data_IF_500121918248
#
_entry.id   IF_500121918248
#
_cell.length_a   1.000
_cell.length_b   1.000
_cell.length_c   1.000
_cell.angle_alpha   90.00
_cell.angle_beta   90.00
_cell.angle_gamma   90.00
#
_symmetry.space_group_name_H-M   'P 1'
#
loop_
_entity.id
_entity.type
_entity.pdbx_description
1 polymer ?
#
# COMPACT_ATOMS: atom_id res chain seq x y z
N UNK A 1 -34.45 33.76 7.50
CA UNK A 1 -33.36 33.31 6.80
C UNK A 1 -32.62 34.41 6.70
N UNK A 2 -31.28 34.01 7.27
CA UNK A 2 -30.09 34.79 7.93
C UNK A 2 -28.76 34.88 6.23
N UNK A 3 -28.32 35.87 6.04
CA UNK A 3 -27.58 36.19 5.11
C UNK A 3 -25.80 35.87 5.85
N UNK A 4 -25.42 35.74 5.00
CA UNK A 4 -23.33 34.68 5.18
C UNK A 4 -23.64 34.11 6.31
N UNK A 5 -23.86 32.58 5.39
CA UNK A 5 -23.39 31.35 5.68
C UNK A 5 -21.96 31.24 5.07
N UNK A 6 -20.30 31.31 5.64
CA UNK A 6 -19.36 31.40 4.55
C UNK A 6 -19.49 29.59 4.58
N UNK A 7 -19.90 29.28 3.27
CA UNK A 7 -20.03 27.89 2.88
C UNK A 7 -18.95 27.12 3.38
N UNK A 8 -19.36 26.31 4.61
CA UNK A 8 -18.04 25.16 5.09
C UNK A 8 -17.40 25.24 3.69
N UNK A 9 -15.91 24.28 3.92
CA UNK A 9 -15.22 23.99 3.27
C UNK A 9 -15.59 22.52 2.84
N UNK A 10 -15.40 21.93 1.55
CA UNK A 10 -15.69 20.94 1.00
C UNK A 10 -14.87 20.05 0.29
N UNK A 11 -14.75 18.81 0.69
CA UNK A 11 -13.92 17.89 -0.62
C UNK A 11 -14.88 17.11 -1.18
N UNK A 12 -14.39 16.91 -2.52
CA UNK A 12 -15.03 16.17 -3.17
C UNK A 12 -14.50 15.35 -3.82
N UNK A 13 -15.02 13.98 -3.26
CA UNK A 13 -14.10 12.81 -4.27
C UNK A 13 -15.17 11.98 -5.33
N UNK A 14 -14.67 12.22 -6.70
CA UNK A 14 -15.23 12.06 -7.94
C UNK A 14 -14.86 10.10 -7.98
N UNK A 15 -15.95 9.28 -8.25
CA UNK A 15 -15.62 8.48 -8.94
C UNK A 15 -16.86 7.56 -9.82
N UNK A 16 -16.46 5.80 -9.48
CA UNK A 16 -18.20 5.40 -10.20
C UNK A 16 -18.73 5.35 -9.09
N UNK A 17 -19.76 4.50 -9.77
CA UNK A 17 -21.11 4.79 -9.02
C UNK A 17 -20.94 3.59 -7.88
N UNK A 18 -20.36 2.65 -8.09
CA UNK A 18 -19.64 1.48 -7.26
C UNK A 18 -19.05 2.00 -6.35
N UNK A 19 -18.22 2.78 -6.66
CA UNK A 19 -16.94 3.61 -5.59
C UNK A 19 -17.94 4.27 -4.26
N UNK A 20 -18.52 5.45 -5.13
CA UNK A 20 -19.51 6.24 -4.57
C UNK A 20 -20.47 5.64 -3.31
N UNK A 21 -21.23 4.54 -3.61
CA UNK A 21 -21.72 3.40 -2.56
C UNK A 21 -20.72 3.28 -1.57
N UNK A 22 -19.57 1.99 -2.20
CA UNK A 22 -18.56 1.68 -1.55
C UNK A 22 -17.88 2.74 -0.52
N UNK A 23 -17.15 4.10 -0.65
CA UNK A 23 -17.27 4.95 -0.13
C UNK A 23 -18.54 5.68 1.15
N UNK A 24 -19.57 5.97 0.72
CA UNK A 24 -20.75 6.28 1.67
C UNK A 24 -20.98 5.03 2.80
N UNK A 25 -21.20 3.76 2.65
CA UNK A 25 -21.06 2.76 3.25
C UNK A 25 -19.99 2.20 4.24
N UNK A 26 -18.90 2.49 3.72
CA UNK A 26 -17.84 2.12 4.61
C UNK A 26 -17.61 3.76 5.46
N UNK A 27 -17.96 4.84 4.87
CA UNK A 27 -17.94 6.13 6.03
C UNK A 27 -19.32 5.46 7.41
N UNK A 28 -20.18 5.22 7.19
CA UNK A 28 -21.70 4.87 7.97
C UNK A 28 -20.79 3.94 8.61
N UNK A 29 -20.10 2.76 8.14
CA UNK A 29 -19.39 1.87 9.20
C UNK A 29 -18.38 2.52 10.49
N UNK A 30 -17.80 3.28 9.71
CA UNK A 30 -16.70 3.78 10.61
C UNK A 30 -16.86 5.33 11.82
N UNK A 31 -18.03 5.51 11.38
CA UNK A 31 -18.24 7.36 11.73
C UNK A 31 -18.24 7.58 13.46
N UNK A 32 -18.81 5.87 13.86
CA UNK A 32 -19.31 6.33 15.60
C UNK A 32 -17.51 5.79 16.15
N UNK A 33 -16.90 5.11 15.39
CA UNK A 33 -16.10 4.47 15.95
C UNK A 33 -14.24 4.93 15.74
N UNK A 34 -14.39 6.10 14.31
CA UNK A 34 -13.32 6.57 14.06
C UNK A 34 -13.28 8.16 14.40
N UNK A 35 -12.22 8.81 14.13
CA UNK A 35 -12.32 10.26 13.99
C UNK A 35 -12.63 10.33 12.16
N UNK A 36 -13.74 10.71 11.45
CA UNK A 36 -13.64 10.75 10.27
C UNK A 36 -14.68 11.89 10.19
N UNK A 37 -14.04 12.95 8.75
CA UNK A 37 -14.80 14.03 8.20
C UNK A 37 -16.26 13.68 8.05
N UNK A 38 -17.21 14.70 8.47
CA UNK A 38 -18.37 14.90 8.52
C UNK A 38 -19.12 14.58 6.99
N UNK A 39 -19.96 13.45 6.37
CA UNK A 39 -20.57 13.21 5.60
C UNK A 39 -21.32 14.73 5.20
N UNK A 40 -21.27 15.31 3.95
CA UNK A 40 -22.11 16.53 3.53
C UNK A 40 -22.93 15.85 2.47
N UNK A 41 -22.56 15.14 1.64
CA UNK A 41 -24.00 14.85 0.36
C UNK A 41 -23.36 13.65 -0.87
N UNK A 42 -23.95 13.46 -1.35
CA UNK A 42 -23.93 12.62 -2.63
C UNK A 42 -24.93 12.91 -3.76
N UNK A 43 -23.62 13.38 -5.06
CA UNK A 43 -24.90 13.87 -6.23
C UNK A 43 -24.03 12.70 -7.55
N UNK A 44 -25.27 13.04 -8.39
CA UNK A 44 -24.59 12.51 -9.63
C UNK A 44 -24.55 13.90 -10.73
N UNK A 45 -23.12 13.08 -11.47
CA UNK A 45 -23.30 14.51 -12.16
C UNK A 45 -23.17 13.76 -14.03
N UNK A 46 -23.05 14.58 -14.93
CA UNK A 46 -22.76 13.52 -16.35
C UNK A 46 -22.04 12.63 -16.89
N UNK A 47 -20.87 12.42 -15.68
CA UNK A 47 -19.11 12.20 -16.00
C UNK A 47 -19.08 11.74 -14.76
N UNK A 48 -19.27 11.45 -13.84
CA UNK A 48 -18.70 10.83 -12.29
C UNK A 48 -20.04 11.40 -11.11
N UNK A 49 -19.94 9.96 -10.44
CA UNK A 49 -20.52 10.41 -8.84
C UNK A 49 -19.39 11.34 -8.21
N UNK A 50 -20.23 12.23 -7.21
CA UNK A 50 -19.54 12.74 -6.65
C UNK A 50 -20.26 12.27 -4.64
N UNK A 51 -18.95 12.08 -4.05
CA UNK A 51 -19.10 12.10 -2.49
C UNK A 51 -18.47 13.13 -2.03
N UNK A 52 -19.38 14.07 -1.14
CA UNK A 52 -18.88 15.63 -0.49
C UNK A 52 -18.72 15.53 1.26
N UNK A 53 -17.79 15.44 1.35
CA UNK A 53 -17.27 15.50 2.50
C UNK A 53 -16.97 16.90 3.42
N UNK A 54 -16.55 17.42 4.63
CA UNK A 54 -16.18 18.27 5.17
C UNK A 54 -14.45 18.57 4.67
N UNK A 55 -13.87 19.53 4.16
CA UNK A 55 -12.76 19.75 4.07
C UNK A 55 -11.79 19.60 5.04
N UNK A 56 -11.22 19.00 5.80
CA UNK A 56 -10.39 18.92 7.53
C UNK A 56 -9.49 19.43 7.06
N UNK A 57 -8.86 20.30 6.30
CA UNK A 57 -8.08 20.83 6.03
C UNK A 57 -7.67 22.58 5.41
N UNK A 58 -8.72 22.56 4.81
CA UNK A 58 -9.81 24.03 4.65
C UNK A 58 -10.32 25.05 5.85
N UNK A 59 -10.72 24.00 6.85
CA UNK A 59 -11.43 24.33 7.95
C UNK A 59 -10.24 24.09 8.97
N UNK A 60 -9.35 24.22 9.46
CA UNK A 60 -8.55 24.11 9.70
C UNK A 60 -8.01 22.98 10.89
N UNK A 61 -9.16 21.90 10.67
CA UNK A 61 -9.54 20.85 12.10
C UNK A 61 -7.80 19.60 11.52
N UNK A 62 -7.45 19.81 10.27
CA UNK A 62 -6.41 18.63 10.38
C UNK A 62 -5.20 19.52 9.60
N UNK A 63 -4.31 19.54 9.19
CA UNK A 63 -3.26 20.36 8.85
C UNK A 63 -2.31 19.82 7.90
N UNK A 64 -1.97 18.52 8.15
CA UNK A 64 -1.00 17.68 7.41
C UNK A 64 -1.42 15.84 7.39
N UNK A 65 -1.20 15.46 5.78
CA UNK A 65 -1.16 14.02 5.89
C UNK A 65 0.02 13.22 7.01
N UNK A 66 -0.05 11.76 7.61
CA UNK A 66 1.17 11.32 8.01
C UNK A 66 1.98 10.92 7.24
N UNK A 67 1.74 11.16 5.92
CA UNK A 67 2.95 11.07 4.65
C UNK A 67 4.25 11.91 5.32
N UNK A 68 2.86 13.58 5.21
CA UNK A 68 3.56 14.85 5.31
C UNK A 68 4.53 15.02 6.72
N UNK A 69 3.95 14.53 7.72
CA UNK A 69 4.48 14.76 9.19
C UNK A 69 5.84 13.82 9.41
N UNK A 70 5.66 12.69 8.82
CA UNK A 70 7.24 11.57 8.35
C UNK A 70 8.15 12.49 7.42
N UNK A 71 7.32 13.29 6.72
CA UNK A 71 8.81 13.31 6.07
C UNK A 71 9.11 14.82 6.36
N UNK A 72 8.68 15.63 7.04
CA UNK A 72 9.02 16.79 8.08
C UNK A 72 10.09 16.20 9.28
N UNK A 73 9.40 14.92 9.90
CA UNK A 73 10.64 14.57 11.32
C UNK A 73 11.63 13.88 10.13
N UNK A 74 11.42 13.55 9.56
CA UNK A 74 12.94 12.76 8.62
C UNK A 74 13.90 13.90 8.67
N UNK A 75 13.79 15.41 7.93
CA UNK A 75 14.17 16.47 7.92
C UNK A 75 14.26 17.27 9.65
N UNK A 76 13.98 17.53 9.96
CA UNK A 76 13.77 18.01 11.26
C UNK A 76 12.95 17.57 12.96
N UNK A 77 14.33 16.94 13.70
CA UNK A 77 13.77 16.32 14.98
C UNK A 77 12.37 17.01 15.87
N UNK A 78 12.18 18.25 15.55
CA UNK A 78 11.29 19.12 16.13
C UNK A 78 9.86 18.83 15.77
N UNK A 79 9.94 17.88 14.32
CA UNK A 79 8.81 17.47 14.58
C UNK A 79 8.02 15.82 14.92
N UNK A 80 9.53 15.03 15.78
CA UNK A 80 9.26 13.46 16.25
C UNK A 80 8.57 13.50 16.82
N UNK A 81 8.22 14.04 18.35
CA UNK A 81 6.93 14.55 19.27
C UNK A 81 5.60 14.47 18.27
N UNK A 82 5.21 14.84 18.03
CA UNK A 82 4.16 15.22 16.70
C UNK A 82 3.79 13.59 16.39
N UNK A 83 4.71 13.43 15.53
CA UNK A 83 4.58 12.09 14.90
C UNK A 83 4.44 11.20 15.40
N UNK A 84 5.13 10.98 16.54
CA UNK A 84 4.95 9.59 17.50
C UNK A 84 4.11 10.01 18.42
N UNK A 85 3.49 10.70 18.71
CA UNK A 85 1.80 11.10 19.08
C UNK A 85 0.61 10.59 18.17
N UNK A 86 0.77 10.95 17.02
CA UNK A 86 0.28 10.57 15.78
C UNK A 86 -0.01 8.99 15.20
N UNK A 87 1.00 8.61 15.54
CA UNK A 87 0.99 6.87 15.58
C UNK A 87 0.72 6.34 16.51
N UNK A 88 0.54 6.40 17.81
CA UNK A 88 -0.04 6.64 19.05
C UNK A 88 -1.18 6.81 18.87
N UNK A 89 -1.91 7.13 18.71
CA UNK A 89 -3.36 7.96 18.20
C UNK A 89 -3.74 6.48 17.09
N UNK A 90 -3.21 6.47 16.19
CA UNK A 90 -3.71 5.42 14.88
C UNK A 90 -3.74 4.15 15.78
N UNK A 91 -2.70 3.08 16.21
CA UNK A 91 -2.50 2.32 17.25
C UNK A 91 -3.48 2.05 17.65
N UNK A 92 -4.08 3.27 18.77
CA UNK A 92 -5.11 3.38 19.96
C UNK A 92 -6.57 3.09 19.38
N UNK A 93 -6.49 3.72 18.40
CA UNK A 93 -7.84 3.41 17.70
C UNK A 93 -7.75 2.42 16.80
N UNK A 94 -7.09 1.95 16.19
CA UNK A 94 -7.19 0.18 15.74
C UNK A 94 -7.17 -0.60 16.87
N UNK A 95 -6.60 -0.49 18.17
CA UNK A 95 -7.07 -1.43 18.84
C UNK A 95 -8.27 -1.00 19.88
N UNK A 96 -9.05 0.07 19.50
CA UNK A 96 -9.73 0.95 20.37
C UNK A 96 -11.55 0.02 18.93
N UNK A 97 -10.98 -0.07 17.97
CA UNK A 97 -11.85 -0.29 16.92
C UNK A 97 -12.00 -2.02 17.15
N UNK A 98 -10.63 -2.92 17.57
CA UNK A 98 -11.05 -4.10 17.61
C UNK A 98 -11.21 -4.64 18.60
N UNK A 99 -11.14 -3.98 20.37
CA UNK A 99 -11.92 -4.64 21.37
C UNK A 99 -13.10 -3.87 21.50
N UNK A 100 -13.82 -3.40 20.38
CA UNK A 100 -15.05 -2.53 20.50
C UNK A 100 -16.12 -3.61 19.21
N UNK A 101 -15.47 -3.64 18.24
CA UNK A 101 -16.07 -4.63 17.29
C UNK A 101 -15.91 -5.64 16.74
N UNK A 102 -14.63 -6.51 17.87
CA UNK A 102 -13.87 -7.71 17.41
C UNK A 102 -14.82 -8.89 17.22
N UNK A 103 -14.65 -9.41 15.92
CA UNK A 103 -15.17 -11.28 15.85
C UNK A 103 -14.52 -11.97 15.11
N UNK A 104 -14.29 -12.96 15.49
CA UNK A 104 -13.52 -14.17 14.50
C UNK A 104 -14.37 -14.75 13.40
N UNK A 105 -14.35 -14.30 11.80
CA UNK A 105 -15.41 -14.11 10.86
C UNK A 105 -14.39 -14.47 9.82
N UNK A 106 -15.23 -15.45 8.75
CA UNK A 106 -14.61 -16.34 7.72
C UNK A 106 -14.46 -14.37 6.61
N UNK A 107 -13.57 -15.07 5.83
CA UNK A 107 -12.69 -14.05 5.14
C UNK A 107 -14.05 -13.53 4.03
N UNK A 108 -14.61 -14.54 3.22
CA UNK A 108 -15.89 -13.99 2.95
C UNK A 108 -16.87 -12.81 3.47
N UNK A 109 -16.56 -12.79 4.52
CA UNK A 109 -17.54 -11.87 5.44
C UNK A 109 -16.94 -10.33 5.46
N UNK A 110 -15.01 -10.49 5.23
CA UNK A 110 -14.20 -8.72 5.30
C UNK A 110 -14.94 -8.50 3.84
N UNK A 111 -13.85 -7.36 3.94
CA UNK A 111 -13.90 -6.78 2.52
C UNK A 111 -12.75 -7.12 1.46
N UNK A 112 -13.33 -7.31 0.18
CA UNK A 112 -12.27 -7.79 -0.71
C UNK A 112 -11.28 -6.94 -1.42
N UNK A 113 -11.72 -5.48 -1.57
CA UNK A 113 -11.18 -4.54 -2.14
C UNK A 113 -9.41 -4.67 -2.34
N UNK A 114 -8.85 -5.02 -0.84
CA UNK A 114 -7.17 -4.58 -1.42
C UNK A 114 -6.66 -6.63 -1.28
N UNK A 115 -7.68 -7.62 -1.02
CA UNK A 115 -6.94 -9.16 -1.07
C UNK A 115 -7.34 -9.98 -2.39
N UNK A 116 -9.04 -9.63 -2.93
CA UNK A 116 -9.81 -10.85 -3.21
C UNK A 116 -9.45 -10.82 -5.04
N UNK A 117 -9.15 -9.58 -5.53
CA UNK A 117 -8.90 -9.64 -7.02
C UNK A 117 -7.37 -9.58 -7.10
N UNK A 118 -6.67 -9.45 -6.28
CA UNK A 118 -4.84 -9.79 -6.27
C UNK A 118 -4.92 -10.90 -6.29
N UNK A 119 -5.37 -11.85 -5.58
CA UNK A 119 -5.08 -13.25 -4.98
C UNK A 119 -5.70 -14.46 -5.83
N UNK A 120 -6.95 -14.15 -6.28
CA UNK A 120 -8.14 -15.34 -6.97
C UNK A 120 -6.84 -15.75 -8.30
N UNK A 121 -7.31 -16.67 -8.75
CA UNK A 121 -6.76 -17.44 -9.62
C UNK A 121 -7.12 -16.18 -11.34
N UNK A 122 -6.25 -16.57 -12.13
CA UNK A 122 -6.11 -15.53 -13.30
C UNK A 122 -6.08 -13.83 -12.81
N UNK A 123 -6.24 -13.54 -11.45
CA UNK A 123 -6.18 -12.23 -10.68
C UNK A 123 -4.52 -11.26 -11.03
N UNK A 124 -4.61 -10.60 -10.29
CA UNK A 124 -3.68 -9.07 -10.96
C UNK A 124 -2.10 -10.17 -10.32
N UNK A 125 -1.77 -10.81 -9.13
CA UNK A 125 -0.60 -11.69 -9.19
C UNK A 125 -0.42 -12.82 -10.15
N UNK A 126 -1.33 -13.26 -10.57
CA UNK A 126 -1.26 -14.29 -11.76
C UNK A 126 -1.08 -13.88 -12.78
N UNK A 127 -1.40 -12.51 -13.56
CA UNK A 127 -1.31 -11.92 -14.47
C UNK A 127 -0.23 -11.22 -14.42
N UNK A 128 0.36 -10.63 -13.50
CA UNK A 128 1.46 -9.48 -13.47
C UNK A 128 2.83 -10.75 -13.35
N UNK A 129 2.62 -12.23 -12.52
CA UNK A 129 4.00 -12.96 -12.17
C UNK A 129 3.99 -14.16 -12.82
N UNK A 130 2.85 -14.59 -13.14
CA UNK A 130 2.68 -16.42 -13.23
C UNK A 130 2.80 -16.71 -14.68
N UNK A 131 1.75 -15.38 -15.41
CA UNK A 131 1.65 -15.67 -16.80
C UNK A 131 2.51 -15.19 -17.53
N UNK A 132 3.23 -14.26 -16.83
CA UNK A 132 4.58 -13.82 -18.48
C UNK A 132 5.69 -14.19 -17.27
N UNK A 133 6.77 -15.18 -17.99
CA UNK A 133 8.35 -15.44 -17.40
C UNK A 133 8.88 -13.96 -17.72
N UNK A 134 9.06 -12.95 -16.83
CA UNK A 134 9.45 -11.55 -17.14
C UNK A 134 10.99 -11.32 -16.77
N UNK A 135 11.76 -11.22 -17.73
CA UNK A 135 12.77 -10.95 -17.65
C UNK A 135 13.70 -9.76 -16.45
N UNK A 136 15.04 -10.47 -15.58
CA UNK A 136 15.48 -9.82 -14.62
C UNK A 136 16.82 -9.88 -14.92
N UNK A 137 17.44 -8.60 -14.74
CA UNK A 137 19.15 -8.71 -15.11
C UNK A 137 19.55 -8.19 -13.72
N UNK A 138 20.15 -9.47 -13.18
CA UNK A 138 20.76 -9.20 -12.39
C UNK A 138 22.12 -8.68 -11.68
N UNK A 139 21.57 -7.55 -11.11
CA UNK A 139 22.64 -6.24 -10.90
C UNK A 139 23.86 -6.07 -10.73
N UNK A 140 24.85 -5.68 -11.60
CA UNK A 140 25.80 -5.63 -11.40
C UNK A 140 26.46 -7.11 -12.14
N UNK A 141 26.23 -7.79 -12.80
CA UNK A 141 26.43 -9.28 -13.55
C UNK A 141 26.23 -8.62 -15.27
N UNK A 142 26.24 -9.60 -16.12
CA UNK A 142 25.85 -9.24 -17.67
C UNK A 142 24.58 -10.61 -17.81
N UNK A 143 24.22 -11.18 -16.54
CA UNK A 143 23.31 -12.09 -16.40
C UNK A 143 21.70 -11.32 -16.59
N UNK A 144 20.96 -12.40 -17.54
CA UNK A 144 19.48 -12.19 -17.47
C UNK A 144 18.84 -13.48 -17.37
N UNK A 145 18.00 -13.37 -15.88
CA UNK A 145 17.48 -14.96 -15.94
C UNK A 145 16.08 -14.10 -16.18
N UNK A 146 14.67 -15.20 -16.18
CA UNK A 146 13.53 -14.89 -16.08
C UNK A 146 13.21 -15.52 -14.30
N UNK A 147 11.87 -15.17 -14.33
CA UNK A 147 11.38 -15.10 -12.84
C UNK A 147 10.82 -16.83 -12.84
N UNK A 148 11.32 -17.46 -13.49
CA UNK A 148 11.01 -19.05 -13.20
C UNK A 148 11.84 -19.67 -13.03
N UNK A 149 12.74 -19.56 -13.72
CA UNK A 149 14.22 -19.86 -13.19
C UNK A 149 14.99 -19.24 -12.17
N UNK A 150 14.21 -18.18 -11.51
CA UNK A 150 15.12 -17.90 -10.11
C UNK A 150 14.86 -19.07 -9.06
N UNK A 151 13.75 -19.97 -9.32
CA UNK A 151 13.30 -21.19 -8.65
C UNK A 151 14.49 -22.18 -8.53
N UNK A 152 15.06 -22.17 -9.66
CA UNK A 152 16.31 -23.18 -9.80
C UNK A 152 17.63 -22.78 -9.41
N UNK A 153 17.67 -21.77 -8.46
CA UNK A 153 18.78 -21.00 -7.96
C UNK A 153 18.83 -20.86 -6.50
N UNK A 154 20.13 -20.94 -5.44
CA UNK A 154 19.87 -21.19 -3.87
C UNK A 154 20.26 -19.78 -3.92
N UNK A 155 19.86 -19.46 -2.36
CA UNK A 155 20.15 -18.06 -2.32
C UNK A 155 20.79 -17.61 -1.13
N UNK A 156 21.90 -16.93 -1.28
CA UNK A 156 22.27 -16.01 0.06
C UNK A 156 22.24 -14.63 0.00
N UNK A 157 21.47 -14.21 0.75
CA UNK A 157 20.60 -12.84 0.87
C UNK A 157 21.13 -12.39 2.14
N UNK A 158 21.72 -11.32 2.56
CA UNK A 158 22.76 -10.63 3.68
C UNK A 158 22.84 -12.05 4.51
N UNK A 159 23.76 -13.12 4.10
CA UNK A 159 24.55 -14.13 4.91
C UNK A 159 23.74 -14.63 5.39
N UNK A 160 21.88 -15.05 4.70
CA UNK A 160 21.38 -16.07 4.87
C UNK A 160 20.91 -17.03 3.91
N UNK A 161 20.95 -18.14 3.80
CA UNK A 161 20.40 -18.54 2.76
C UNK A 161 19.00 -18.44 2.61
N UNK A 162 18.50 -18.32 1.48
CA UNK A 162 17.15 -17.94 1.05
C UNK A 162 16.56 -18.99 -0.17
N UNK A 163 15.21 -19.22 -0.51
CA UNK A 163 14.76 -19.65 -1.27
C UNK A 163 13.58 -18.74 -1.78
N UNK A 164 13.81 -18.58 -3.09
CA UNK A 164 12.95 -17.65 -3.85
C UNK A 164 12.41 -18.37 -4.67
N UNK A 165 10.88 -18.94 -4.31
CA UNK A 165 9.94 -19.70 -5.12
C UNK A 165 8.59 -18.91 -5.03
N UNK A 166 8.04 -18.06 -6.14
CA UNK A 166 7.16 -17.25 -5.88
C UNK A 166 5.75 -17.72 -6.64
N UNK A 167 5.60 -19.05 -7.18
CA UNK A 167 4.76 -19.42 -7.81
C UNK A 167 4.37 -20.29 -6.05
N UNK A 168 5.24 -20.96 -5.34
CA UNK A 168 4.82 -21.42 -4.10
C UNK A 168 4.44 -20.50 -3.18
N UNK A 169 5.06 -19.68 -2.67
CA UNK A 169 4.54 -18.40 -1.93
C UNK A 169 3.25 -17.92 -2.57
N UNK A 170 3.02 -17.60 -3.54
CA UNK A 170 1.32 -17.28 -4.19
C UNK A 170 0.95 -18.25 -3.74
N UNK A 171 1.07 -19.58 -4.30
CA UNK A 171 -0.43 -21.08 -3.87
C UNK A 171 -0.18 -20.84 -2.94
N UNK A 172 0.68 -20.28 -1.60
CA UNK A 172 0.46 -20.30 0.11
C UNK A 172 -0.42 -19.44 0.38
N UNK A 173 0.14 -18.22 -0.19
CA UNK A 173 -0.55 -17.00 0.02
C UNK A 173 -2.39 -16.93 -0.44
N UNK A 174 -2.64 -17.82 -1.42
CA UNK A 174 -4.20 -18.06 -2.19
C UNK A 174 -4.78 -19.24 -0.87
N UNK A 175 -3.99 -20.63 -0.43
CA UNK A 175 -4.61 -21.44 0.64
C UNK A 175 -4.95 -20.56 1.78
N UNK A 176 -3.99 -19.97 2.52
CA UNK A 176 -4.07 -19.06 3.65
C UNK A 176 -4.87 -18.56 3.55
N UNK A 177 -5.50 -17.35 2.59
CA UNK A 177 -6.21 -16.45 1.70
C UNK A 177 -8.05 -17.36 1.58
N UNK A 178 -8.21 -18.23 1.49
CA UNK A 178 -9.52 -19.75 1.55
C UNK A 178 -10.49 -18.40 1.89
N UNK A 179 -11.42 -18.11 1.45
CA UNK A 179 -13.10 -17.67 2.05
C UNK A 179 -13.69 -18.04 3.13
N UNK A 180 -13.57 -19.09 3.46
CA UNK A 180 -14.21 -20.09 4.33
C UNK A 180 -13.09 -19.90 5.85
N UNK A 181 -12.08 -19.14 5.53
CA UNK A 181 -10.82 -19.30 6.53
C UNK A 181 -11.31 -18.29 7.77
N UNK A 182 -11.02 -18.47 8.95
CA UNK A 182 -11.80 -17.81 10.07
C UNK A 182 -10.45 -16.69 10.98
N UNK A 183 -10.84 -15.17 10.50
CA UNK A 183 -9.65 -14.65 10.62
C UNK A 183 -10.36 -13.63 11.74
N UNK A 184 -9.03 -13.07 12.87
CA UNK A 184 -9.55 -12.09 13.83
C UNK A 184 -10.10 -11.16 13.03
N UNK A 185 -10.74 -10.26 13.32
CA UNK A 185 -11.65 -8.94 11.77
C UNK A 185 -12.33 -7.81 13.04
N UNK A 186 -12.13 -6.55 12.65
CA UNK A 186 -12.77 -5.94 13.40
C UNK A 186 -13.55 -4.81 12.33
N UNK A 187 -14.37 -3.78 12.49
CA UNK A 187 -14.50 -2.57 11.80
C UNK A 187 -13.53 -1.22 11.72
N UNK A 188 -13.21 -1.34 10.68
CA UNK A 188 -11.67 -0.62 10.43
C UNK A 188 -12.01 0.33 9.17
N UNK A 189 -10.60 0.95 8.72
CA UNK A 189 -10.88 2.19 7.06
C UNK A 189 -10.58 1.27 6.36
N UNK A 190 -9.49 0.20 6.57
CA UNK A 190 -9.32 -0.80 5.44
C UNK A 190 -8.10 -0.56 4.76
N UNK A 191 -7.60 0.67 4.58
CA UNK A 191 -6.27 1.04 4.08
C UNK A 191 -5.64 1.41 4.50
N UNK A 192 -5.47 1.60 6.12
CA UNK A 192 -4.60 2.32 6.77
C UNK A 192 -3.34 3.18 6.19
N UNK A 193 -3.30 3.65 5.42
CA UNK A 193 -1.98 4.38 4.34
C UNK A 193 -1.28 5.56 4.48
N UNK A 194 -0.41 6.34 4.56
CA UNK A 194 0.49 7.37 5.26
C UNK A 194 -1.04 8.65 4.38
N UNK A 195 -1.28 8.81 3.24
CA UNK A 195 -2.39 9.47 2.56
C UNK A 195 -3.79 9.48 2.95
N UNK A 196 -4.25 8.38 3.68
CA UNK A 196 -5.41 7.83 4.49
C UNK A 196 -5.43 8.40 5.61
N UNK A 197 -4.50 9.16 6.33
CA UNK A 197 -4.43 9.43 7.75
C UNK A 197 -4.35 10.44 7.99
N UNK A 198 -4.85 11.44 8.57
CA UNK A 198 -4.77 13.26 9.08
C UNK A 198 -4.11 13.34 10.10
N UNK A 199 -3.46 14.56 10.39
CA UNK A 199 -2.96 15.13 11.80
C UNK A 199 -3.47 16.78 12.36
N UNK A 200 -4.24 16.51 12.91
CA UNK A 200 -4.49 15.35 14.57
C UNK A 200 -5.37 14.10 13.66
N UNK A 201 -5.10 13.44 13.98
CA UNK A 201 -6.00 12.28 14.29
C UNK A 201 -7.21 12.03 13.63
N UNK A 202 -7.49 11.62 11.87
CA UNK A 202 -8.76 11.25 11.10
C UNK A 202 -8.34 10.95 10.33
N UNK A 203 -9.30 9.36 9.74
CA UNK A 203 -9.55 9.19 8.90
C UNK A 203 -9.74 9.07 7.65
N UNK A 204 -9.32 9.01 6.61
CA UNK A 204 -9.66 9.49 5.45
C UNK A 204 -10.24 7.91 4.20
N UNK A 205 -10.39 8.54 3.29
CA UNK A 205 -10.81 7.22 1.99
C UNK A 205 -11.53 5.90 2.94
N UNK A 206 -12.56 6.47 2.45
CA UNK A 206 -13.62 4.78 3.13
C UNK A 206 -13.63 3.81 2.33
N UNK A 207 -13.70 3.96 1.09
CA UNK A 207 -13.73 2.88 0.29
C UNK A 207 -13.69 1.32 0.33
N UNK A 208 -13.01 1.00 1.17
CA UNK A 208 -12.02 0.14 2.08
C UNK A 208 -13.12 -0.19 3.50
N UNK A 209 -13.65 0.79 3.62
CA UNK A 209 -13.80 0.73 5.41
C UNK A 209 -15.35 -0.23 5.40
N UNK A 210 -15.38 -1.01 7.01
CA UNK A 210 -16.04 -2.02 6.83
C UNK A 210 -15.85 -3.08 7.74
N UNK A 211 -15.90 -4.27 7.96
CA UNK A 211 -15.03 -5.50 8.57
C UNK A 211 -13.95 -5.81 7.87
N UNK A 212 -12.93 -5.74 8.54
CA UNK A 212 -12.02 -6.33 8.01
C UNK A 212 -10.88 -7.15 9.05
N UNK A 213 -9.97 -7.93 8.39
CA UNK A 213 -9.03 -9.02 9.18
C UNK A 213 -7.90 -8.05 10.01
N UNK A 214 -7.74 -8.04 10.71
CA UNK A 214 -6.87 -7.51 12.05
C UNK A 214 -4.83 -7.48 11.61
N UNK A 215 -4.74 -8.75 11.05
CA UNK A 215 -3.54 -8.90 10.59
C UNK A 215 -3.46 -8.45 9.01
N UNK A 216 -4.51 -8.68 8.09
CA UNK A 216 -4.31 -7.56 6.85
C UNK A 216 -4.34 -5.75 7.17
N UNK A 217 -4.89 -5.26 8.08
CA UNK A 217 -5.35 -3.98 8.70
C UNK A 217 -3.44 -3.26 8.64
N UNK A 218 -2.73 -3.90 9.86
CA UNK A 218 -1.77 -3.86 10.13
C UNK A 218 -0.25 -3.96 9.12
N UNK A 219 -0.76 -5.36 8.41
CA UNK A 219 0.09 -5.53 7.72
C UNK A 219 -0.09 -4.36 6.20
N UNK A 220 -0.81 -3.93 6.04
CA UNK A 220 -0.64 -2.41 5.13
C UNK A 220 -0.50 -1.56 5.56
N UNK A 221 -0.56 -1.01 6.78
CA UNK A 221 0.17 -0.15 7.45
C UNK A 221 1.32 -0.38 7.33
N UNK A 222 2.15 -1.24 8.07
CA UNK A 222 3.55 -1.62 8.03
C UNK A 222 4.81 -1.60 7.02
N UNK A 223 4.12 -2.28 6.03
CA UNK A 223 4.39 -2.19 4.56
C UNK A 223 4.20 -0.89 3.80
N UNK A 224 2.99 -0.27 4.22
CA UNK A 224 3.31 1.34 4.11
C UNK A 224 4.48 2.10 4.36
N UNK A 225 4.45 1.82 5.66
CA UNK A 225 5.16 3.00 6.36
C UNK A 225 7.02 2.56 6.01
N UNK A 226 7.13 1.47 5.54
CA UNK A 226 8.53 0.50 5.52
C UNK A 226 9.06 1.22 4.08
N UNK A 227 8.29 0.72 2.62
CA UNK A 227 8.40 0.36 1.57
C UNK A 227 7.67 1.13 0.63
N UNK A 228 6.04 1.22 0.73
CA UNK A 228 5.48 2.42 -0.25
C UNK A 228 5.83 3.66 -0.09
N UNK A 229 5.34 4.25 0.85
CA UNK A 229 5.08 5.64 1.22
C UNK A 229 7.20 6.10 0.91
N UNK A 230 7.86 5.86 1.32
CA UNK A 230 9.46 5.96 1.50
C UNK A 230 10.40 5.69 -0.06
N UNK A 231 9.75 4.70 -0.67
CA UNK A 231 10.42 4.30 -1.58
C UNK A 231 9.82 4.05 -3.06
N UNK A 232 8.42 3.04 -3.09
CA UNK A 232 7.75 2.41 -3.90
C UNK A 232 7.20 3.57 -4.76
N UNK A 233 6.57 4.07 -3.96
CA UNK A 233 5.38 5.05 -4.83
C UNK A 233 6.55 6.56 -5.21
N UNK A 234 7.24 7.14 -4.35
CA UNK A 234 7.36 8.06 -4.66
C UNK A 234 8.22 8.04 -5.80
N UNK A 235 9.17 6.82 -6.29
CA UNK A 235 9.63 6.23 -7.11
C UNK A 235 8.79 6.35 -8.71
N UNK A 236 7.76 5.05 -8.47
CA UNK A 236 7.73 4.98 -9.50
C UNK A 236 6.19 5.64 -9.82
N UNK A 237 5.51 6.25 -8.99
CA UNK A 237 4.41 6.73 -8.88
C UNK A 237 4.62 8.38 -8.37
N UNK A 238 5.24 9.16 -9.17
CA UNK A 238 5.25 10.30 -8.51
C UNK A 238 4.28 11.03 -8.92
N UNK A 239 3.71 11.41 -9.94
CA UNK A 239 2.72 12.06 -9.77
C UNK A 239 1.15 11.38 -8.74
N UNK A 240 1.62 10.60 -8.51
CA UNK A 240 0.47 9.79 -7.46
C UNK A 240 0.78 10.35 -5.81
N UNK A 241 2.07 10.18 -5.94
CA UNK A 241 2.69 10.64 -4.42
C UNK A 241 2.40 12.67 -4.30
N UNK A 242 3.08 13.24 -5.31
CA UNK A 242 2.83 14.58 -5.68
C UNK A 242 1.32 15.33 -5.74
N UNK A 243 0.45 14.79 -5.67
CA UNK A 243 -1.29 15.41 -6.06
C UNK A 243 -1.48 14.71 -4.76
N UNK A 244 -1.11 13.71 -4.12
CA UNK A 244 -2.14 12.80 -2.72
C UNK A 244 -1.46 13.69 -1.41
N UNK A 245 -0.30 13.72 -1.16
CA UNK A 245 0.80 14.28 -0.42
C UNK A 245 0.87 16.11 -0.47
N UNK A 246 0.06 16.76 0.81
CA UNK A 246 0.79 18.37 0.96
C UNK A 246 1.83 18.81 0.70
N UNK A 247 2.69 18.14 0.92
CA UNK A 247 3.98 18.87 1.06
C UNK A 247 4.73 18.02 0.09
N UNK A 248 4.47 17.16 -0.70
CA UNK A 248 5.06 15.69 -1.28
C UNK A 248 6.45 15.98 -1.52
N UNK A 249 7.31 16.04 -0.05
CA UNK A 249 8.87 16.21 -0.07
C UNK A 249 9.45 14.93 -0.51
N UNK A 250 10.15 14.47 -1.16
CA UNK A 250 11.05 14.03 -1.84
C UNK A 250 11.57 12.84 -0.56
N UNK A 251 11.35 11.16 -0.63
CA UNK A 251 12.27 11.02 0.33
C UNK A 251 13.62 11.24 -0.42
N UNK A 252 15.24 10.63 0.94
CA UNK A 252 16.21 11.14 0.55
C UNK A 252 17.26 9.87 0.08
N UNK A 253 16.38 8.46 1.25
CA UNK A 253 17.04 7.32 0.75
C UNK A 253 16.04 6.41 0.08
N UNK A 254 16.06 5.20 -0.25
CA UNK A 254 16.10 3.84 -0.60
C UNK A 254 16.84 2.81 -0.43
N UNK A 255 15.93 1.44 -0.58
CA UNK A 255 16.44 0.57 -0.80
C UNK A 255 17.68 0.78 -1.79
N UNK A 256 19.32 -0.57 -1.55
CA UNK A 256 19.64 -0.60 -2.35
C UNK A 256 20.06 -2.08 -2.39
N UNK A 257 20.52 -2.55 -3.91
CA UNK A 257 21.83 -3.82 -3.89
C UNK A 257 22.83 -3.08 -3.73
N UNK A 258 23.30 -3.81 -2.73
CA UNK A 258 24.96 -3.77 -2.25
C UNK A 258 25.91 -4.45 -3.93
N UNK A 259 25.73 -5.80 -3.21
CA UNK A 259 26.03 -6.70 -4.30
C UNK A 259 25.37 -7.70 -4.65
N UNK A 260 25.90 -7.99 -6.05
CA UNK A 260 25.27 -9.51 -6.27
C UNK A 260 25.86 -9.94 -7.25
N UNK A 261 26.09 -11.04 -6.87
CA UNK A 261 26.99 -12.14 -7.42
C UNK A 261 26.56 -13.64 -8.14
N UNK A 262 26.85 -14.45 -9.14
CA UNK A 262 25.82 -15.06 -9.79
C UNK A 262 27.31 -16.39 -9.54
N UNK A 263 27.07 -17.09 -9.14
CA UNK A 263 28.53 -18.76 -9.68
C UNK A 263 27.18 -19.24 -10.41
N UNK A 264 27.68 -19.56 -11.44
CA UNK A 264 26.82 -20.44 -12.97
C UNK A 264 27.40 -21.65 -12.66
N UNK A 265 27.99 -22.11 -11.95
CA UNK A 265 28.47 -23.81 -12.13
C UNK A 265 27.23 -24.17 -10.60
N UNK A 266 27.34 -23.36 -9.83
CA UNK A 266 27.07 -24.19 -8.49
C UNK A 266 25.22 -23.47 -8.23
N UNK A 267 24.99 -22.52 -9.29
CA UNK A 267 23.60 -21.83 -9.79
C UNK A 267 22.89 -21.32 -8.22
N UNK A 268 24.21 -20.81 -7.82
CA UNK A 268 24.02 -19.35 -6.70
C UNK A 268 24.26 -18.31 -6.67
N UNK A 269 23.00 -17.69 -6.20
CA UNK A 269 23.07 -15.76 -6.38
C UNK A 269 23.37 -15.37 -4.81
N UNK A 270 24.30 -14.81 -4.65
CA UNK A 270 24.70 -13.91 -3.36
C UNK A 270 24.50 -12.75 -3.49
N UNK A 271 23.42 -12.25 -2.91
CA UNK A 271 22.99 -10.76 -2.81
C UNK A 271 22.98 -10.17 -1.44
N UNK A 272 23.91 -9.03 -1.40
CA UNK A 272 23.44 -7.65 -0.39
C UNK A 272 23.01 -6.78 -0.52
N UNK A 273 22.04 -6.13 0.68
CA UNK A 273 21.53 -5.03 0.54
C UNK A 273 20.98 -4.43 1.63
N UNK A 274 20.95 -2.81 1.56
CA UNK A 274 20.88 -2.43 2.67
C UNK A 274 18.81 -1.66 2.64
N UNK A 275 18.65 -1.69 3.69
CA UNK A 275 17.51 -0.68 3.75
C UNK A 275 17.41 0.51 4.50
N UNK A 276 17.99 1.34 3.51
CA UNK A 276 18.38 2.79 4.32
C UNK A 276 16.74 3.48 4.41
N UNK A 277 16.50 4.02 5.88
CA UNK A 277 15.02 5.06 5.85
C UNK A 277 15.74 6.03 6.57
N UNK A 278 14.58 7.27 6.60
CA UNK A 278 14.81 8.55 7.22
C UNK A 278 14.83 8.40 8.88
N UNK A 279 14.98 9.39 9.68
CA UNK A 279 14.83 8.93 10.94
C UNK A 279 13.11 9.55 11.53
N UNK A 280 12.40 10.05 10.88
CA UNK A 280 11.22 10.19 11.17
C UNK A 280 10.35 8.74 10.61
N UNK A 281 10.69 8.47 9.41
CA UNK A 281 10.21 6.88 9.22
C UNK A 281 10.55 5.96 10.33
N UNK A 282 11.51 5.78 10.10
CA UNK A 282 12.02 4.97 11.17
C UNK A 282 11.63 5.07 12.65
N UNK A 283 11.36 6.00 12.75
CA UNK A 283 10.76 6.31 14.17
C UNK A 283 9.11 5.78 14.29
N UNK A 284 8.57 6.24 13.50
CA UNK A 284 6.86 5.70 13.01
C UNK A 284 6.94 4.33 12.85
N UNK A 285 7.98 3.78 12.12
CA UNK A 285 8.04 1.80 11.89
C UNK A 285 8.03 1.48 13.51
N UNK A 286 9.05 1.62 14.11
CA UNK A 286 9.81 1.34 15.31
C UNK A 286 8.43 1.67 16.07
N UNK A 287 7.77 2.52 16.28
CA UNK A 287 6.50 2.55 16.99
C UNK A 287 5.17 1.94 16.81
N UNK A 288 5.00 2.03 15.29
CA UNK A 288 4.09 1.02 14.94
C UNK A 288 4.60 -0.46 15.35
N UNK A 289 5.39 -0.71 15.51
CA UNK A 289 5.43 -2.29 15.45
C UNK A 289 5.64 -2.87 16.84
N UNK A 290 5.70 -1.37 17.84
CA UNK A 290 5.80 -1.82 19.11
C UNK A 290 4.63 -1.83 19.66
N UNK A 291 3.47 -1.12 19.34
CA UNK A 291 2.09 -1.23 19.29
C UNK A 291 1.13 -2.18 18.87
N UNK A 292 1.46 -2.22 17.92
CA UNK A 292 0.78 -3.40 16.85
C UNK A 292 0.79 -4.74 17.23
N UNK A 293 2.24 -5.77 17.42
CA UNK A 293 2.85 -7.02 17.28
C UNK A 293 2.54 -7.23 19.12
N UNK A 294 2.08 -7.32 19.44
CA UNK A 294 1.74 -8.06 21.24
C UNK A 294 2.60 -8.89 21.36
N UNK A 295 1.86 -10.13 20.26
CA UNK A 295 3.45 -11.39 19.89
C UNK A 295 3.67 -10.91 18.45
N UNK A 296 5.22 -10.70 18.14
CA UNK A 296 5.44 -10.66 16.77
C UNK A 296 5.51 -12.10 16.00
N UNK A 297 6.00 -12.62 17.29
CA UNK A 297 5.99 -14.30 15.98
C UNK A 297 4.39 -14.39 15.51
N UNK A 298 3.47 -14.77 16.42
CA UNK A 298 1.91 -14.79 15.47
C UNK A 298 1.60 -13.88 14.82
N UNK A 299 2.09 -12.04 15.12
CA UNK A 299 1.59 -11.55 14.29
C UNK A 299 2.24 -11.60 12.50
N UNK A 300 2.98 -12.48 12.98
CA UNK A 300 3.93 -12.35 11.54
C UNK A 300 3.06 -13.73 10.57
N UNK A 301 3.21 -15.01 11.37
CA UNK A 301 2.50 -15.68 10.77
C UNK A 301 1.32 -15.53 10.14
N UNK A 302 0.07 -14.57 10.71
CA UNK A 302 -0.95 -14.30 10.32
C UNK A 302 -0.77 -13.12 9.06
N UNK A 303 0.20 -12.68 9.07
CA UNK A 303 -0.11 -11.31 8.56
C UNK A 303 1.09 -11.72 6.84
N UNK A 304 1.74 -12.84 6.84
CA UNK A 304 2.47 -13.42 5.25
C UNK A 304 2.03 -13.43 4.34
N UNK A 305 0.47 -13.90 4.23
CA UNK A 305 -0.59 -14.21 3.44
C UNK A 305 -0.86 -12.87 2.92
N UNK A 306 -1.36 -11.48 3.88
CA UNK A 306 -1.74 -10.09 3.13
C UNK A 306 -0.68 -9.49 2.75
N UNK A 307 0.43 -9.49 3.56
CA UNK A 307 1.72 -8.75 3.52
C UNK A 307 2.57 -9.55 1.67
N UNK A 308 2.38 -10.65 1.18
CA UNK A 308 2.17 -10.83 0.03
C UNK A 308 2.00 -9.79 -1.05
N UNK A 309 0.55 -9.87 -0.62
CA UNK A 309 -0.37 -8.78 -1.51
C UNK A 309 0.11 -7.53 -1.63
N UNK A 310 0.99 -7.07 -0.68
CA UNK A 310 1.17 -5.47 -0.46
C UNK A 310 2.34 -5.96 -1.23
N UNK A 311 3.41 -6.67 -1.15
CA UNK A 311 4.70 -6.79 -1.42
C UNK A 311 4.71 -6.61 -3.01
N UNK A 312 3.54 -8.07 -3.38
CA UNK A 312 3.74 -8.35 -4.88
C UNK A 312 2.54 -7.20 -5.63
N UNK A 313 1.27 -6.77 -4.99
CA UNK A 313 0.18 -6.39 -5.77
C UNK A 313 -0.14 -5.38 -5.87
N UNK A 314 1.30 -4.30 -5.80
CA UNK A 314 0.91 -2.66 -5.61
C UNK A 314 0.97 -2.13 -6.90
N UNK A 315 2.59 -2.40 -7.35
CA UNK A 315 3.48 -1.67 -8.30
C UNK A 315 3.59 -2.90 -9.25
N UNK A 316 3.13 -3.07 -10.92
CA UNK A 316 3.33 -3.67 -11.41
C UNK A 316 4.65 -4.09 -11.58
N UNK A 317 5.16 -5.40 -11.90
CA UNK A 317 6.98 -5.60 -11.85
C UNK A 317 7.33 -5.13 -13.44
N UNK A 318 6.78 -4.70 -14.16
CA UNK A 318 7.41 -4.03 -15.42
C UNK A 318 7.33 -2.64 -15.39
N UNK A 319 6.95 -2.22 -14.34
CA UNK A 319 7.53 -0.88 -14.04
C UNK A 319 8.70 -0.75 -13.03
N UNK A 320 9.15 -1.53 -12.69
CA UNK A 320 10.08 -1.83 -11.46
C UNK A 320 11.43 -2.00 -12.34
N UNK A 321 12.69 -1.01 -11.84
CA UNK A 321 13.55 -1.15 -12.43
C UNK A 321 14.40 -2.88 -11.86
N UNK A 322 15.29 -3.32 -12.87
CA UNK A 322 15.60 -4.91 -11.78
C UNK A 322 16.12 -4.79 -10.49
N UNK A 323 16.74 -3.80 -10.32
CA UNK A 323 17.50 -3.53 -8.51
C UNK A 323 16.04 -3.51 -8.07
N UNK A 324 15.36 -3.00 -7.90
CA UNK A 324 13.81 -3.40 -7.38
C UNK A 324 13.11 -4.42 -7.10
N UNK A 325 12.74 -4.81 -8.42
CA UNK A 325 12.26 -5.79 -8.59
C UNK A 325 13.01 -6.92 -8.12
N UNK A 326 14.22 -7.21 -8.05
CA UNK A 326 14.92 -7.96 -7.24
C UNK A 326 14.89 -7.93 -5.75
N UNK A 327 14.53 -6.54 -5.11
CA UNK A 327 14.23 -6.36 -3.86
C UNK A 327 13.00 -6.71 -3.33
N UNK A 328 11.97 -6.14 -4.02
CA UNK A 328 10.39 -6.53 -3.93
C UNK A 328 10.65 -8.19 -3.99
N UNK A 329 10.66 -9.26 -4.79
CA UNK A 329 11.01 -10.70 -4.85
C UNK A 329 11.64 -11.36 -3.24
N UNK A 330 12.61 -10.89 -3.12
CA UNK A 330 13.68 -11.49 -1.95
C UNK A 330 12.84 -10.70 -0.75
N UNK A 331 12.19 -9.75 -0.43
CA UNK A 331 10.91 -9.38 0.97
C UNK A 331 10.00 -10.17 0.66
N UNK A 332 9.40 -10.71 -0.64
CA UNK A 332 7.91 -11.88 -0.83
C UNK A 332 8.83 -13.32 0.01
N UNK A 333 10.18 -13.26 -0.30
CA UNK A 333 10.34 -14.59 0.12
C UNK A 333 10.84 -14.41 1.38
N UNK A 334 11.88 -13.36 1.67
CA UNK A 334 12.50 -13.24 3.48
C UNK A 334 10.60 -13.69 3.91
N UNK A 335 9.59 -13.30 3.53
CA UNK A 335 8.05 -12.72 4.44
C UNK A 335 7.62 -14.29 4.86
N UNK A 336 7.91 -15.00 3.47
CA UNK A 336 8.08 -16.49 3.72
C UNK A 336 9.17 -17.72 4.56
N UNK A 337 9.67 -17.58 4.42
CA UNK A 337 10.91 -17.96 5.22
C UNK A 337 10.71 -18.29 6.81
N UNK A 338 10.87 -19.35 7.09
CA UNK A 338 10.37 -20.07 8.72
C UNK A 338 11.42 -18.93 9.45
N UNK A 339 12.41 -18.85 9.10
CA UNK A 339 13.79 -18.11 10.36
C UNK A 339 13.28 -16.59 10.17
N UNK A 340 12.22 -15.90 9.47
CA UNK A 340 12.31 -14.45 9.49
C UNK A 340 11.18 -14.09 10.73
N UNK A 341 11.88 -13.55 11.66
CA UNK A 341 11.30 -12.75 12.61
C UNK A 341 10.38 -11.32 12.40
N UNK A 342 9.06 -11.23 12.85
CA UNK A 342 9.37 -9.63 12.58
C UNK A 342 9.77 -8.31 12.64
N UNK A 343 10.89 -8.65 13.62
CA UNK A 343 11.90 -7.42 13.80
C UNK A 343 12.53 -7.35 12.35
N UNK A 344 13.42 -8.09 12.36
CA UNK A 344 14.32 -8.51 11.24
C UNK A 344 13.67 -8.26 9.64
N UNK A 345 12.11 -8.49 9.57
CA UNK A 345 11.87 -7.77 8.19
C UNK A 345 11.04 -6.71 8.15
N UNK A 346 10.80 -6.09 9.23
CA UNK A 346 10.69 -4.73 9.43
C UNK A 346 11.66 -3.98 10.47
N UNK A 347 13.17 -3.72 10.09
CA UNK A 347 14.45 -3.77 10.62
C UNK A 347 14.67 -2.81 9.85
N UNK A 348 14.48 -1.22 8.76
CA UNK A 348 15.71 -0.86 8.12
C UNK A 348 16.24 -0.26 8.78
N UNK A 349 17.27 0.06 8.19
CA UNK A 349 18.79 0.84 9.10
C UNK A 349 19.00 2.35 8.93
N UNK A 350 18.26 3.14 10.20
CA UNK A 350 18.44 4.44 10.04
C UNK A 350 19.42 5.35 9.63
N UNK A 351 19.49 6.40 8.71
CA UNK A 351 20.42 6.95 8.24
C UNK A 351 20.50 8.11 9.23
N UNK A 352 21.57 8.67 9.98
CA UNK A 352 21.65 9.83 10.58
C UNK A 352 21.09 11.07 10.46
N UNK A 353 20.61 11.79 11.45
CA UNK A 353 20.05 13.45 11.00
C UNK A 353 21.16 13.99 9.72
N UNK A 354 20.95 14.84 9.09
CA UNK A 354 21.36 15.60 8.34
C UNK A 354 22.01 16.71 9.79
N UNK A 355 23.40 16.70 9.46
CA UNK A 355 24.01 18.23 10.55
C UNK A 355 23.06 18.99 9.93
N UNK A 356 22.55 19.52 11.22
CA UNK A 356 21.75 20.87 11.49
C UNK A 356 22.75 21.89 10.93
N UNK A 357 22.29 22.59 9.45
CA UNK A 357 22.55 24.20 8.58
C UNK A 357 21.56 24.56 9.74
N UNK A 358 22.19 25.06 10.58
CA UNK A 358 22.21 27.06 10.99
C UNK A 358 21.28 27.47 10.08
N UNK A 359 19.72 28.12 9.99
CA UNK A 359 19.39 28.82 8.88
C UNK A 359 19.09 28.63 7.96
N UNK A 360 18.47 28.37 7.13
CA UNK A 360 17.87 28.23 6.04
C UNK A 360 16.98 27.78 5.52
N UNK A 361 15.68 27.42 6.47
CA UNK A 361 14.34 27.63 6.08
C UNK A 361 14.01 28.24 4.92
N UNK A 362 13.41 27.83 3.78
CA UNK A 362 13.03 28.79 3.15
C UNK A 362 12.01 30.14 4.08
N UNK A 363 12.16 31.33 4.33
CA UNK A 363 11.45 32.15 5.01
C UNK A 363 10.04 31.78 4.33
N UNK A 364 9.40 31.84 5.68
CA UNK A 364 7.80 31.48 5.15
C UNK A 364 7.65 30.56 4.28
N UNK A 365 7.45 29.14 4.18
CA UNK A 365 6.37 28.82 3.33
C UNK A 365 4.82 29.97 3.54
N UNK A 366 4.56 30.92 2.66
CA UNK A 366 3.16 31.32 3.30
C UNK A 366 2.54 30.52 3.69
N UNK A 367 1.46 30.21 4.87
CA UNK A 367 0.16 29.81 5.31
C UNK A 367 -1.03 30.41 4.38
N UNK A 368 -0.69 30.75 2.95
CA UNK A 368 -1.07 30.74 2.34
C UNK A 368 -1.79 29.38 1.51
N UNK A 369 -2.05 28.68 1.90
CA UNK A 369 -2.83 27.47 1.38
C UNK A 369 -3.94 27.97 0.59
N UNK A 370 -3.17 27.90 -1.05
CA UNK A 370 -3.93 28.63 -2.14
C UNK A 370 -3.03 28.00 -3.43
N UNK A 371 -3.00 26.71 -4.00
CA UNK A 371 -3.15 26.40 -5.05
C UNK A 371 -4.51 25.98 -5.37
N UNK A 372 -4.91 26.96 -6.67
CA UNK A 372 -5.85 26.84 -7.36
C UNK A 372 -5.88 25.37 -8.06
N UNK A 373 -5.78 24.19 -7.87
CA UNK A 373 -5.80 23.00 -8.34
C UNK A 373 -6.22 21.44 -7.45
N UNK A 374 -6.90 21.78 -5.91
CA UNK A 374 -7.00 20.68 -5.33
C UNK A 374 -8.36 19.94 -5.80
N UNK A 375 -8.70 20.26 -7.12
CA UNK A 375 -10.23 20.12 -7.46
C UNK A 375 -10.08 18.36 -7.36
N UNK A 376 -9.54 17.64 -7.68
CA UNK A 376 -9.08 16.35 -7.96
C UNK A 376 -8.11 15.29 -7.17
N UNK A 377 -8.30 15.55 -5.54
CA UNK A 377 -7.82 14.87 -5.17
C UNK A 377 -7.54 13.19 -4.57
N UNK A 378 -8.85 12.95 -5.15
CA UNK A 378 -9.06 11.35 -4.94
C UNK A 378 -10.04 10.73 -6.23
N UNK A 379 -9.70 11.69 -7.52
CA UNK A 379 -9.95 10.91 -9.05
C UNK A 379 -8.82 9.83 -9.28
N UNK A 380 -9.30 8.84 -9.21
CA UNK A 380 -8.61 7.38 -9.65
C UNK A 380 -8.66 6.48 -8.13
N UNK A 381 -9.30 5.63 -8.32
CA UNK A 381 -9.00 4.38 -7.59
C UNK A 381 -7.70 4.23 -8.26
N UNK A 382 -6.86 3.03 -7.56
CA UNK A 382 -5.41 2.20 -8.36
C UNK A 382 -6.30 2.17 -9.65
N UNK A 383 -5.32 2.42 -10.50
CA UNK A 383 -5.49 2.41 -11.97
C UNK A 383 -5.49 0.85 -13.10
N UNK A 384 -6.61 0.21 -12.08
CA UNK A 384 -6.57 -1.26 -12.57
C UNK A 384 -8.76 -1.84 -12.29
N UNK A 385 -9.05 -1.31 -13.53
CA UNK A 385 -9.71 -2.25 -14.41
C UNK A 385 -8.47 -3.11 -15.55
N UNK A 386 -9.06 -4.09 -15.52
CA UNK A 386 -8.60 -4.79 -16.33
C UNK A 386 -8.94 -4.45 -17.85
N UNK A 387 -8.33 -3.91 -18.95
CA UNK A 387 -8.54 -4.11 -20.07
C UNK A 387 -9.39 -5.32 -20.88
N UNK A 388 -10.15 -5.26 -20.81
CA UNK A 388 -11.06 -6.57 -21.64
C UNK A 388 -9.83 -7.05 -22.55
N UNK A 389 -9.41 -8.31 -23.17
CA UNK A 389 -8.94 -8.61 -24.39
C UNK A 389 -9.59 -7.76 -25.84
N UNK A 390 -9.09 -7.69 -26.71
CA UNK A 390 -9.52 -7.37 -28.13
C UNK A 390 -10.09 -8.22 -28.52
N UNK A 391 -11.65 -7.59 -28.84
CA UNK A 391 -12.88 -8.45 -29.38
C UNK A 391 -12.00 -9.08 -31.18
N UNK A 392 -11.49 -10.47 -30.99
CA UNK A 392 -10.64 -10.80 -32.63
C UNK A 392 -12.21 -10.23 -33.49
N UNK A 393 -11.33 -9.63 -34.55
CA UNK A 393 -12.27 -9.92 -35.68
C UNK A 393 -13.48 -10.89 -36.02
N UNK A 394 -14.60 -10.27 -36.35
CA UNK A 394 -15.28 -11.04 -37.19
C UNK A 394 -14.64 -12.19 -38.54
N UNK A 395 -14.59 -13.20 -38.37
CA UNK A 395 -14.72 -13.93 -39.31
C UNK A 395 -15.88 -14.43 -40.27
N UNK A 396 -16.55 -13.50 -41.42
CA UNK A 396 -17.00 -13.66 -42.05
C UNK A 396 -17.31 -15.51 -42.40
N UNK A 397 -18.78 -15.65 -42.65
CA UNK A 397 -19.00 -17.51 -42.62
C UNK A 397 -18.97 -17.70 -43.59
N UNK A 398 -18.29 -18.93 -43.84
CA UNK A 398 -18.41 -19.81 -45.42
C UNK A 398 -19.56 -20.79 -45.45
N UNK A 399 -20.12 -21.13 -46.53
CA UNK A 399 -21.16 -21.24 -47.20
C UNK A 399 -21.88 -22.72 -46.09
N UNK A 400 -23.10 -22.75 -45.90
CA UNK A 400 -23.97 -24.06 -45.81
C UNK A 400 -23.54 -25.15 -47.33
N UNK A 401 -23.30 -26.53 -46.66
CA UNK A 401 -23.83 -27.72 -47.59
C UNK A 401 -25.08 -28.11 -46.89
N UNK A 402 -25.88 -27.71 -47.85
CA UNK A 402 -27.00 -28.53 -48.33
C UNK A 402 -26.78 -30.66 -48.19
N UNK A 403 -27.14 -31.62 -47.39
CA UNK A 403 -27.36 -32.93 -47.89
C UNK A 403 -28.00 -33.00 -49.11
N UNK A 404 -27.13 -33.74 -50.13
CA UNK A 404 -28.28 -34.20 -51.27
C UNK A 404 -29.01 -35.32 -50.72
N UNK A 405 -30.13 -35.86 -51.30
CA UNK A 405 -30.94 -37.19 -51.80
C UNK A 405 -32.03 -36.25 -51.53
N UNK A 406 -33.03 -37.61 -52.85
CA UNK A 406 -32.48 -38.14 -54.25
C UNK A 406 -33.02 -36.95 -55.31
#
# INVERSE_FOLDING_TARGET
MNPADPRRPVFDKHTTAEGAEAEVRGWHHIRELLPAPAFLGRRTTAQAHVVTFEDVFDNGRCRLLLGDLIALADRDTAALPRLLTLVDEICRSLHTAASTTGATAPLSQCRPGLYADRIRRGGRLDAWYLHQDLPLALPGTHTVLTLGELRHYTFTVNERPLAVDLPAIIAGARRTLNPGGRWATAITQGDPTEPNIADPLCWLDFEHAGRNTLPGENAIFLWYLMALGGWLVPRYQPDTYQRTLRLALTPRTAPRVEHCALDETERHITLRYTWAVEPGRHAALTRALQNLAASPAAFLNEARAFLTLRILGVIPPTLLSAPDLLLVLIKAAECHDPATELTSLFNPTPVPFPPSRSTEWPPCLPLALNPPCARSLFTGGPPWSPARPPVSAQRSPAPSRRPARP
#
